data_IF_934103474063
#
_entry.id   IF_934103474063
#
_cell.length_a   1.000
_cell.length_b   1.000
_cell.length_c   1.000
_cell.angle_alpha   90.00
_cell.angle_beta   90.00
_cell.angle_gamma   90.00
#
_symmetry.space_group_name_H-M   'P 1'
#
loop_
_entity.id
_entity.type
_entity.pdbx_description
1 polymer ?
#
# COMPACT_ATOMS: atom_id res chain seq x y z
N UNK A 1 -8.26 12.60 -7.26
CA UNK A 1 -8.94 12.90 -5.70
C UNK A 1 -8.03 11.92 -4.23
N UNK A 2 -7.97 13.01 -3.35
CA UNK A 2 -6.98 12.67 -1.87
C UNK A 2 -7.89 12.13 -1.06
N UNK A 3 -7.61 11.20 -0.33
CA UNK A 3 -8.71 10.64 0.58
C UNK A 3 -7.59 10.68 1.89
N UNK A 4 -7.67 11.73 3.35
CA UNK A 4 -6.83 11.68 3.91
C UNK A 4 -7.99 11.15 5.38
N UNK A 5 -7.50 10.53 6.09
CA UNK A 5 -7.95 10.04 7.64
C UNK A 5 -6.93 10.01 8.94
N UNK A 6 -6.93 11.34 8.73
CA UNK A 6 -6.53 11.76 10.10
C UNK A 6 -7.01 11.61 11.66
N UNK A 7 -7.98 11.00 11.73
CA UNK A 7 -9.07 11.42 12.77
C UNK A 7 -8.02 9.48 13.79
N UNK A 8 -7.27 9.80 13.39
CA UNK A 8 -6.23 9.05 14.86
C UNK A 8 -5.05 9.57 15.17
N UNK A 9 -3.47 8.88 15.63
CA UNK A 9 -2.71 9.48 16.04
C UNK A 9 -1.87 10.01 15.16
N UNK A 10 -1.75 9.64 13.99
CA UNK A 10 -1.29 10.99 12.62
C UNK A 10 -2.00 12.24 12.57
N UNK A 11 -3.61 12.26 12.91
CA UNK A 11 -3.82 13.93 13.06
C UNK A 11 -3.92 14.39 14.15
N UNK A 12 -3.74 13.44 15.30
CA UNK A 12 -2.59 14.02 16.75
C UNK A 12 -2.02 14.64 16.63
N UNK A 13 -0.68 14.48 15.65
CA UNK A 13 0.35 15.04 15.79
C UNK A 13 0.67 16.24 14.59
N UNK A 14 -0.42 16.75 13.96
CA UNK A 14 -1.12 17.62 13.00
C UNK A 14 -0.53 17.38 11.58
N UNK A 15 0.07 16.01 11.53
CA UNK A 15 0.71 15.61 10.00
C UNK A 15 -0.46 16.11 8.84
N UNK A 16 -2.21 15.74 9.53
CA UNK A 16 -2.96 16.10 8.64
C UNK A 16 -3.26 17.47 8.11
N UNK A 17 -3.15 18.44 9.06
CA UNK A 17 -2.71 19.72 8.63
C UNK A 17 -1.58 20.32 7.58
N UNK A 18 0.02 19.77 7.82
CA UNK A 18 1.10 20.09 7.53
C UNK A 18 0.63 19.41 5.91
N UNK A 19 0.29 18.23 5.49
CA UNK A 19 -0.06 17.83 4.65
C UNK A 19 -0.96 18.80 3.25
N UNK A 20 -1.94 19.02 3.95
CA UNK A 20 -2.77 20.43 3.31
C UNK A 20 -1.96 21.54 2.49
N UNK A 21 -1.11 21.53 3.56
CA UNK A 21 0.09 23.11 3.27
C UNK A 21 0.65 22.89 2.34
N UNK A 22 1.54 21.80 2.16
CA UNK A 22 1.69 20.70 1.44
C UNK A 22 1.68 20.99 -0.16
N UNK A 23 0.16 20.55 -0.33
CA UNK A 23 -0.35 20.66 -0.95
C UNK A 23 -1.02 21.41 -1.95
N UNK A 24 -0.87 22.94 -1.08
CA UNK A 24 -1.52 24.09 -1.83
C UNK A 24 -0.23 24.76 -2.49
N UNK A 25 1.27 24.90 -1.45
CA UNK A 25 2.23 24.76 -2.04
C UNK A 25 2.52 24.12 -3.58
N UNK A 26 2.37 22.46 -3.97
CA UNK A 26 2.68 21.75 -4.60
C UNK A 26 1.83 22.19 -6.04
N UNK A 27 0.45 22.53 -5.48
CA UNK A 27 -0.54 22.91 -6.81
C UNK A 27 0.11 24.63 -7.19
N UNK A 28 0.95 25.09 -6.43
CA UNK A 28 1.71 26.50 -7.09
C UNK A 28 2.55 26.08 -8.41
N UNK A 29 3.13 24.76 -8.49
CA UNK A 29 3.88 24.15 -9.57
C UNK A 29 3.02 23.56 -10.62
N UNK A 30 1.84 23.07 -10.05
CA UNK A 30 1.13 22.46 -11.71
C UNK A 30 0.66 23.48 -12.43
N UNK A 31 1.10 22.87 -13.88
CA UNK A 31 0.36 23.23 -15.24
C UNK A 31 -0.72 23.25 -15.42
N UNK A 32 -1.50 24.57 -15.83
CA UNK A 32 -2.84 25.15 -15.98
C UNK A 32 -3.37 25.17 -14.66
N UNK A 33 -4.82 25.19 -15.14
CA UNK A 33 -5.78 26.38 -14.35
C UNK A 33 -7.46 25.46 -13.91
N UNK A 34 -6.79 24.71 -14.87
CA UNK A 34 -8.27 23.24 -15.06
C UNK A 34 -7.95 22.14 -14.10
N UNK A 35 -7.00 21.55 -13.55
CA UNK A 35 -6.75 20.60 -12.63
C UNK A 35 -7.43 20.43 -11.10
N UNK A 36 -8.08 19.61 -10.85
CA UNK A 36 -8.75 19.35 -9.77
C UNK A 36 -8.03 18.85 -8.80
N UNK A 37 -7.73 19.35 -7.29
CA UNK A 37 -7.52 18.51 -6.31
C UNK A 37 -8.51 18.20 -5.23
N UNK A 38 -9.27 17.63 -5.17
CA UNK A 38 -10.11 17.00 -4.35
C UNK A 38 -9.87 16.31 -2.79
N UNK A 39 -9.84 16.65 -1.92
CA UNK A 39 -9.37 16.21 -0.39
C UNK A 39 -10.37 15.91 0.19
N UNK A 40 -10.68 14.98 0.44
CA UNK A 40 -11.54 14.83 1.62
C UNK A 40 -10.60 14.42 2.72
N UNK A 41 -11.35 15.28 3.73
CA UNK A 41 -10.82 15.46 5.50
C UNK A 41 -11.45 15.12 6.61
N UNK A 42 -10.89 14.32 7.19
CA UNK A 42 -11.42 13.74 8.13
C UNK A 42 -10.56 13.86 9.57
N UNK A 43 -9.85 14.76 9.96
CA UNK A 43 -8.58 15.39 11.33
C UNK A 43 -9.31 14.66 12.47
N UNK A 44 -8.34 14.63 13.09
CA UNK A 44 -8.59 14.15 14.83
C UNK A 44 -9.51 15.71 15.05
N UNK A 45 -10.65 15.28 16.01
CA UNK A 45 -11.46 16.30 16.52
C UNK A 45 -11.68 17.45 15.72
N UNK A 46 -11.91 16.93 13.91
CA UNK A 46 -12.05 18.38 13.20
C UNK A 46 -13.63 17.91 12.57
N UNK A 47 -14.06 18.44 12.44
CA UNK A 47 -15.78 18.42 10.95
C UNK A 47 -15.16 17.60 10.06
N UNK A 48 -15.34 16.88 9.27
CA UNK A 48 -14.61 16.35 8.18
C UNK A 48 -15.20 16.99 6.76
N UNK A 49 -14.75 17.03 6.19
CA UNK A 49 -14.37 18.29 4.77
C UNK A 49 -14.34 17.21 3.78
N UNK A 50 -14.86 17.98 2.70
CA UNK A 50 -14.54 17.62 1.26
C UNK A 50 -13.73 18.32 0.77
N UNK A 51 -12.92 19.14 0.66
CA UNK A 51 -12.32 20.45 0.09
C UNK A 51 -11.87 19.82 -1.01
N UNK A 52 -11.76 21.38 -2.08
CA UNK A 52 -10.94 21.34 -3.73
C UNK A 52 -10.09 22.76 -3.44
N UNK A 53 -8.84 22.16 -3.99
CA UNK A 53 -7.73 23.18 -4.15
C UNK A 53 -7.75 23.44 -5.82
N UNK A 54 -7.37 24.68 -5.73
CA UNK A 54 -7.75 25.35 -7.16
C UNK A 54 -6.99 26.36 -7.38
N UNK A 55 -5.92 26.33 -8.45
CA UNK A 55 -4.96 27.19 -8.81
C UNK A 55 -5.60 28.36 -10.23
N UNK A 56 -5.73 29.52 -9.55
CA UNK A 56 -6.59 30.32 -10.32
C UNK A 56 -5.22 31.22 -11.31
N UNK A 57 -5.55 31.52 -12.08
CA UNK A 57 -4.85 32.46 -13.20
C UNK A 57 -3.69 33.24 -12.85
N UNK A 58 -3.58 33.86 -11.77
CA UNK A 58 -2.17 34.30 -11.17
C UNK A 58 -1.43 33.48 -10.28
N UNK A 59 -2.02 32.47 -10.65
CA UNK A 59 -0.90 31.30 -9.80
C UNK A 59 -0.99 31.17 -8.00
N UNK A 60 -2.56 31.82 -7.59
CA UNK A 60 -2.86 31.47 -6.36
C UNK A 60 -3.54 30.45 -6.23
N UNK A 61 -3.25 29.56 -5.28
CA UNK A 61 -4.22 28.37 -4.39
C UNK A 61 -4.99 28.74 -3.33
N UNK A 62 -6.64 28.65 -4.17
CA UNK A 62 -7.65 28.42 -3.23
C UNK A 62 -8.81 27.28 -2.84
N UNK A 63 -8.16 27.49 -1.43
CA UNK A 63 -9.29 26.36 -0.77
C UNK A 63 -10.96 26.80 -0.88
N UNK A 64 -12.14 25.66 -1.49
CA UNK A 64 -12.74 25.45 -1.46
C UNK A 64 -13.87 24.67 -0.61
N UNK A 65 -14.98 24.54 0.47
CA UNK A 65 -15.41 23.53 1.15
C UNK A 65 -16.24 22.91 -0.19
N UNK A 66 -16.52 21.46 -0.98
CA UNK A 66 -17.33 21.26 -1.32
C UNK A 66 -18.67 20.67 -0.65
N UNK A 67 -18.28 20.11 0.48
CA UNK A 67 -19.24 19.45 1.48
C UNK A 67 -18.73 19.38 2.95
N UNK A 68 -19.64 19.21 4.15
CA UNK A 68 -19.08 18.92 5.19
C UNK A 68 -19.96 17.75 5.74
N UNK A 69 -19.34 17.00 6.42
CA UNK A 69 -19.59 16.02 7.16
C UNK A 69 -20.19 15.97 8.46
N UNK A 70 -21.15 15.36 9.11
CA UNK A 70 -21.18 15.46 10.69
C UNK A 70 -20.67 14.35 11.27
N UNK A 71 -20.11 13.89 12.40
CA UNK A 71 -19.44 13.15 12.82
C UNK A 71 -19.85 11.55 12.41
N UNK A 72 -19.03 10.88 11.55
CA UNK A 72 -19.21 9.71 11.58
C UNK A 72 -17.98 9.32 11.02
N UNK A 73 -18.27 7.55 11.04
CA UNK A 73 -16.49 6.76 11.20
C UNK A 73 -16.22 6.76 9.23
N UNK A 74 -15.41 7.67 9.31
CA UNK A 74 -14.85 8.24 7.53
C UNK A 74 -14.20 6.69 7.11
N UNK A 75 -14.08 5.70 7.39
CA UNK A 75 -13.69 3.97 7.08
C UNK A 75 -14.96 3.15 6.58
N UNK A 76 -15.91 3.45 7.07
CA UNK A 76 -17.30 2.64 6.68
C UNK A 76 -17.64 3.15 5.39
N UNK A 77 -18.05 1.70 4.98
CA UNK A 77 -18.19 1.25 3.30
C UNK A 77 -19.42 2.51 2.62
N UNK A 78 -20.28 2.95 3.67
CA UNK A 78 -21.24 3.52 3.02
C UNK A 78 -20.61 5.22 2.87
N UNK A 79 -20.13 5.73 4.02
CA UNK A 79 -19.53 7.02 3.80
C UNK A 79 -18.14 7.12 2.42
N UNK A 80 -18.08 6.21 2.55
CA UNK A 80 -16.49 6.01 1.22
C UNK A 80 -17.23 6.11 0.22
N UNK A 81 -18.40 5.27 -0.07
CA UNK A 81 -18.93 5.42 -1.32
C UNK A 81 -19.71 6.66 -1.40
N UNK A 82 -20.22 7.37 -0.36
CA UNK A 82 -21.06 8.62 -0.34
C UNK A 82 -20.04 9.41 -0.77
N UNK A 83 -18.77 10.06 -0.25
CA UNK A 83 -17.66 10.69 -0.39
C UNK A 83 -17.23 10.81 -2.11
N UNK A 84 -17.13 9.36 -2.38
CA UNK A 84 -16.94 8.88 -3.93
C UNK A 84 -17.99 9.34 -5.18
N UNK A 85 -18.99 9.02 -4.65
CA UNK A 85 -20.25 9.66 -5.73
C UNK A 85 -20.24 11.23 -5.72
N UNK A 86 -19.97 11.64 -4.09
CA UNK A 86 -20.04 13.39 -4.47
C UNK A 86 -18.97 13.83 -4.81
N UNK A 87 -17.38 12.93 -5.03
CA UNK A 87 -16.62 13.99 -5.22
C UNK A 87 -17.14 13.65 -7.09
N UNK A 88 -16.97 12.60 -7.09
CA UNK A 88 -16.79 12.43 -9.20
C UNK A 88 -18.13 12.79 -9.77
N UNK A 89 -19.21 12.59 -9.22
CA UNK A 89 -20.47 13.27 -9.77
C UNK A 89 -19.79 14.83 -10.01
N UNK A 90 -19.69 15.27 -9.21
CA UNK A 90 -19.42 16.94 -9.38
C UNK A 90 -18.27 17.81 -10.13
N UNK A 91 -16.94 16.39 -10.47
CA UNK A 91 -16.16 16.97 -10.92
C UNK A 91 -15.42 16.07 -11.49
N UNK A 92 -16.42 15.60 -13.30
CA UNK A 92 -16.16 14.94 -14.11
C UNK A 92 -14.61 14.90 -14.84
N UNK A 93 -13.19 14.54 -15.06
CA UNK A 93 -12.78 14.46 -15.50
C UNK A 93 -12.04 13.40 -16.77
N UNK A 94 -11.18 13.60 -17.56
CA UNK A 94 -10.34 12.86 -18.63
C UNK A 94 -9.93 11.74 -18.10
N UNK A 95 -9.04 12.02 -16.51
CA UNK A 95 -8.21 11.43 -16.17
C UNK A 95 -8.56 11.25 -14.50
N UNK A 96 -8.44 10.49 -13.87
CA UNK A 96 -8.17 10.40 -12.38
C UNK A 96 -7.35 9.44 -11.87
N UNK A 97 -6.81 10.10 -10.71
CA UNK A 97 -5.66 9.45 -9.82
C UNK A 97 -5.92 9.46 -8.17
N UNK A 98 -6.10 8.57 -7.20
CA UNK A 98 -6.22 8.58 -6.17
C UNK A 98 -5.03 8.62 -5.16
N UNK A 99 -5.38 9.21 -4.42
CA UNK A 99 -3.91 8.89 -3.18
C UNK A 99 -5.12 8.13 -1.86
N UNK A 100 -4.71 7.28 -1.64
CA UNK A 100 -4.86 7.50 0.02
C UNK A 100 -4.07 7.06 1.30
N UNK A 101 -4.22 8.36 2.15
CA UNK A 101 -3.43 8.14 3.35
C UNK A 101 -3.91 8.38 4.62
N UNK A 102 -3.39 7.34 5.28
CA UNK A 102 -3.85 7.00 6.86
C UNK A 102 -2.88 5.65 7.52
N UNK A 103 -3.35 5.05 8.83
CA UNK A 103 -2.56 4.47 8.85
C UNK A 103 -2.58 3.14 8.21
N UNK A 104 -1.82 2.21 7.75
CA UNK A 104 -2.31 0.47 6.98
C UNK A 104 -1.32 -0.29 7.21
N UNK A 105 -1.67 -1.66 7.49
CA UNK A 105 -0.84 -2.95 7.57
C UNK A 105 -1.25 -3.98 6.60
N UNK A 106 -1.33 -3.38 5.36
CA UNK A 106 -1.77 -4.50 4.30
C UNK A 106 -2.79 -5.22 4.26
N UNK A 107 -3.26 -6.39 4.06
CA UNK A 107 -3.69 -7.53 3.93
C UNK A 107 -4.07 -8.30 5.75
N UNK A 108 -3.50 -7.90 6.78
CA UNK A 108 -3.08 -8.59 7.59
C UNK A 108 -4.42 -8.20 8.80
N UNK A 109 -5.17 -9.57 8.89
CA UNK A 109 -5.95 -9.33 9.99
C UNK A 109 -5.67 -9.51 11.55
N UNK A 110 -6.13 -7.91 11.65
CA UNK A 110 -5.96 -7.80 13.63
C UNK A 110 -6.38 -8.83 14.17
N UNK A 111 -6.44 -9.18 15.65
CA UNK A 111 -6.66 -10.29 16.43
C UNK A 111 -8.45 -9.93 16.79
N UNK A 112 -9.12 -8.73 16.22
CA UNK A 112 -10.49 -8.23 16.70
C UNK A 112 -10.57 -8.93 15.45
N UNK A 113 -12.23 -9.48 15.56
CA UNK A 113 -12.47 -9.98 14.43
C UNK A 113 -13.08 -9.27 12.82
N UNK A 114 -12.90 -8.30 12.76
CA UNK A 114 -13.25 -7.21 11.31
C UNK A 114 -12.27 -6.57 10.75
N UNK A 115 -10.54 -6.80 11.10
CA UNK A 115 -9.86 -5.54 10.39
C UNK A 115 -9.15 -6.21 9.81
N UNK A 116 -8.80 -6.50 8.35
CA UNK A 116 -7.49 -6.31 7.51
C UNK A 116 -7.48 -4.55 6.86
N UNK A 117 -6.46 -4.03 7.31
CA UNK A 117 -7.23 -2.92 6.68
C UNK A 117 -6.07 -1.59 6.56
N UNK A 118 -6.56 -1.18 5.76
CA UNK A 118 -6.38 0.09 5.38
C UNK A 118 -7.20 1.49 5.74
N UNK A 119 -6.70 2.31 6.68
CA UNK A 119 -7.79 3.61 7.02
C UNK A 119 -8.10 3.43 8.53
N UNK A 120 -7.96 4.20 9.58
CA UNK A 120 -7.84 4.60 10.83
C UNK A 120 -9.17 5.45 11.04
N UNK A 121 -10.08 5.11 11.75
CA UNK A 121 -11.04 5.78 12.44
C UNK A 121 -11.28 6.21 14.35
N UNK A 122 -10.46 6.81 14.98
CA UNK A 122 -10.43 6.88 16.50
C UNK A 122 -11.69 7.44 16.91
N UNK A 123 -12.46 8.37 16.10
CA UNK A 123 -13.43 9.41 17.08
C UNK A 123 -13.92 9.01 17.88
N UNK A 124 -15.04 8.10 17.65
CA UNK A 124 -15.75 6.90 18.97
C UNK A 124 -15.51 5.30 19.11
N UNK A 125 -14.73 5.09 18.58
CA UNK A 125 -14.30 3.76 18.18
C UNK A 125 -13.15 3.73 17.85
N UNK A 126 -12.37 2.24 17.28
CA UNK A 126 -11.26 1.65 16.40
C UNK A 126 -11.66 0.98 15.24
N UNK A 127 -11.85 2.02 14.48
CA UNK A 127 -12.69 1.58 12.80
C UNK A 127 -11.44 1.29 12.25
N UNK A 128 -11.82 0.46 11.28
CA UNK A 128 -10.62 0.34 10.31
C UNK A 128 -11.82 -0.36 9.14
N UNK A 129 -11.13 0.18 7.68
CA UNK A 129 -11.61 -0.69 6.80
C UNK A 129 -10.45 -1.73 6.15
N UNK A 130 -11.59 -3.06 5.63
CA UNK A 130 -10.79 -4.00 5.25
C UNK A 130 -10.68 -3.64 3.55
N UNK A 131 -9.67 -4.15 3.04
CA UNK A 131 -8.88 -4.33 1.36
C UNK A 131 -10.72 -5.06 0.34
N UNK A 132 -11.15 -5.90 1.47
CA UNK A 132 -12.67 -6.07 0.22
C UNK A 132 -13.53 -5.05 0.31
N UNK A 133 -13.40 -4.24 1.59
CA UNK A 133 -14.30 -2.89 1.82
C UNK A 133 -14.14 -1.91 0.66
N UNK A 134 -12.44 -1.94 0.52
CA UNK A 134 -12.34 -0.64 -0.22
C UNK A 134 -12.54 -0.98 -1.22
N UNK A 135 -12.21 -2.07 -1.84
CA UNK A 135 -12.80 -2.88 -3.35
C UNK A 135 -13.93 -2.26 -3.15
N UNK A 136 -14.84 -3.06 -2.83
CA UNK A 136 -16.42 -2.67 -2.88
C UNK A 136 -17.15 -1.19 -2.88
N UNK A 137 -15.84 -0.02 -2.09
CA UNK A 137 -16.43 1.28 -1.52
C UNK A 137 -15.79 2.49 -3.28
N UNK A 138 -14.55 1.67 -3.93
CA UNK A 138 -14.19 2.16 -5.56
C UNK A 138 -15.14 1.06 -6.39
N UNK A 139 -16.00 0.58 -6.37
CA UNK A 139 -17.06 0.52 -7.31
C UNK A 139 -17.91 1.17 -7.22
N UNK A 140 -18.19 2.22 -7.18
CA UNK A 140 -19.11 3.71 -7.45
C UNK A 140 -18.20 4.97 -8.21
N UNK A 141 -16.61 4.62 -7.83
CA UNK A 141 -15.78 5.42 -8.25
C UNK A 141 -15.49 4.85 -10.21
N UNK A 142 -14.92 5.88 -10.51
CA UNK A 142 -14.42 5.64 -12.31
C UNK A 142 -13.17 4.74 -12.11
N UNK A 143 -12.48 4.34 -12.64
CA UNK A 143 -11.65 3.89 -13.09
C UNK A 143 -9.85 4.78 -12.88
N UNK A 144 -9.00 4.36 -12.16
CA UNK A 144 -7.95 5.15 -11.75
C UNK A 144 -6.44 4.79 -12.80
N UNK A 145 -6.54 5.95 -13.29
CA UNK A 145 -4.92 5.90 -14.09
C UNK A 145 -4.04 5.28 -12.74
N UNK A 146 -3.82 6.25 -11.62
CA UNK A 146 -2.89 5.57 -11.00
C UNK A 146 -3.63 5.45 -9.39
N UNK A 147 -2.88 4.44 -8.65
CA UNK A 147 -3.53 4.45 -7.04
C UNK A 147 -2.35 4.82 -5.99
N UNK A 148 -1.98 5.49 -5.25
CA UNK A 148 -0.83 5.90 -4.25
C UNK A 148 -1.78 5.45 -2.97
N UNK A 149 -1.00 4.47 -2.61
CA UNK A 149 -0.63 4.37 -1.01
C UNK A 149 -0.07 5.02 -0.19
N UNK A 150 -0.05 5.83 0.35
CA UNK A 150 0.96 6.58 1.55
C UNK A 150 0.49 6.01 2.71
N UNK A 151 0.64 5.08 3.19
CA UNK A 151 0.36 3.94 4.14
C UNK A 151 0.82 2.98 4.25
N UNK A 152 1.66 2.65 5.17
CA UNK A 152 2.51 1.24 5.96
C UNK A 152 2.10 0.23 5.07
N UNK A 153 2.43 -0.83 4.13
CA UNK A 153 2.55 -2.01 3.94
C UNK A 153 1.57 -2.66 2.71
N UNK A 154 1.55 -1.17 2.17
CA UNK A 154 0.11 -1.68 1.23
C UNK A 154 0.86 -1.92 0.03
N UNK A 155 2.21 -2.03 -0.68
CA UNK A 155 2.57 -2.81 -1.66
C UNK A 155 2.89 -3.89 -1.61
N UNK A 156 1.94 -4.63 -0.84
CA UNK A 156 1.96 -6.31 -0.56
C UNK A 156 1.10 -7.05 -1.74
N UNK A 157 1.96 -7.74 -2.76
CA UNK A 157 0.80 -8.39 -3.47
C UNK A 157 -0.51 -8.66 -3.47
N UNK A 158 -1.37 -9.05 -2.31
CA UNK A 158 -2.23 -9.66 -1.59
C UNK A 158 -3.23 -8.41 -1.77
N UNK A 159 -2.79 -6.94 -1.39
CA UNK A 159 -3.41 -5.98 -1.68
C UNK A 159 -3.98 -5.45 -2.62
N UNK A 160 -2.31 -5.66 -3.64
CA UNK A 160 -2.75 -4.99 -5.05
C UNK A 160 -3.52 -6.01 -5.87
N UNK A 161 -3.25 -7.10 -5.97
CA UNK A 161 -4.18 -7.92 -6.32
C UNK A 161 -5.61 -7.95 -6.14
N UNK A 162 -6.14 -8.04 -4.93
CA UNK A 162 -7.33 -7.13 -4.66
C UNK A 162 -8.05 -6.65 -5.58
N UNK A 163 -7.32 -5.19 -5.47
CA UNK A 163 -7.48 -4.24 -6.34
C UNK A 163 -7.60 -4.29 -7.74
N UNK A 164 -6.53 -4.78 -8.42
CA UNK A 164 -5.83 -4.85 -9.79
C UNK A 164 -7.40 -4.21 -10.85
N UNK A 165 -8.05 -4.36 -10.41
CA UNK A 165 -9.60 -3.96 -11.64
C UNK A 165 -9.78 -2.55 -11.46
N UNK A 166 -9.14 -1.87 -10.46
CA UNK A 166 -9.51 -0.58 -10.11
C UNK A 166 -8.82 0.39 -10.47
N UNK A 167 -7.41 0.37 -11.26
CA UNK A 167 -6.52 1.26 -11.18
C UNK A 167 -5.21 0.35 -12.26
N UNK A 168 -4.84 1.55 -13.05
CA UNK A 168 -4.03 0.92 -14.27
C UNK A 168 -2.43 0.60 -13.46
N UNK A 169 -1.87 1.90 -12.96
CA UNK A 169 -1.00 1.75 -11.44
C UNK A 169 -1.16 1.51 -10.06
N UNK A 170 -0.48 0.79 -9.20
CA UNK A 170 -0.14 1.38 -8.09
C UNK A 170 1.27 1.87 -7.70
N UNK A 171 1.01 2.28 -6.92
CA UNK A 171 2.41 3.55 -5.95
C UNK A 171 2.36 3.36 -4.30
N UNK A 172 3.31 2.62 -3.98
CA UNK A 172 3.20 2.27 -2.49
C UNK A 172 4.69 2.13 -1.87
N UNK A 173 4.83 1.65 -0.88
CA UNK A 173 5.51 0.95 0.16
C UNK A 173 5.36 -0.59 0.94
N UNK A 174 6.49 -1.33 0.39
CA UNK A 174 5.77 -2.90 1.31
C UNK A 174 6.74 -2.71 2.40
N UNK A 175 6.89 -1.75 2.77
CA UNK A 175 7.49 -0.97 4.47
C UNK A 175 6.67 -0.05 5.24
N UNK A 176 7.00 0.27 6.44
CA UNK A 176 6.47 0.99 7.22
C UNK A 176 6.75 2.81 6.22
N UNK A 177 5.83 3.58 6.20
CA UNK A 177 6.48 4.83 5.80
C UNK A 177 6.49 5.68 7.36
N UNK A 178 7.44 6.30 7.13
CA UNK A 178 7.50 7.78 7.91
C UNK A 178 5.93 8.72 7.93
N UNK A 179 6.11 9.09 9.68
CA UNK A 179 5.26 9.73 9.81
C UNK A 179 4.29 11.17 9.21
N UNK A 180 5.54 11.89 8.15
CA UNK A 180 5.11 12.83 7.45
C UNK A 180 4.74 12.17 6.16
N UNK A 181 4.34 10.95 5.91
CA UNK A 181 4.36 10.57 4.76
C UNK A 181 5.06 10.94 3.57
N UNK A 182 4.18 11.21 1.99
CA UNK A 182 4.69 11.66 0.74
C UNK A 182 4.53 13.04 1.02
N UNK A 183 5.88 13.99 0.70
CA UNK A 183 6.52 14.98 0.60
C UNK A 183 5.48 15.62 -0.66
N UNK A 184 3.80 15.92 0.02
CA UNK A 184 3.11 16.89 -1.01
C UNK A 184 3.66 17.63 -1.67
N UNK A 185 4.31 18.95 -1.76
CA UNK A 185 5.00 20.11 -2.34
C UNK A 185 5.77 19.41 -3.53
N UNK A 186 6.00 17.81 -3.79
CA UNK A 186 6.60 17.50 -4.67
C UNK A 186 6.13 16.63 -4.95
N UNK A 187 5.23 16.06 -4.64
CA UNK A 187 4.33 15.03 -5.18
C UNK A 187 3.30 15.60 -5.93
N UNK A 188 2.47 16.58 -5.40
CA UNK A 188 1.08 17.50 -6.37
C UNK A 188 1.46 17.51 -7.69
N UNK A 189 2.27 18.28 -8.29
CA UNK A 189 2.93 18.49 -9.41
C UNK A 189 3.33 17.01 -10.04
N UNK A 190 3.51 16.42 -9.48
CA UNK A 190 3.85 14.88 -9.87
C UNK A 190 2.52 14.77 -10.89
N UNK A 191 1.33 14.46 -9.68
CA UNK A 191 -0.15 13.80 -9.95
C UNK A 191 -0.68 14.44 -11.25
N UNK A 192 -0.10 15.78 -12.01
CA UNK A 192 -0.39 16.30 -12.90
C UNK A 192 0.39 16.51 -13.97
N UNK A 193 0.97 15.77 -14.11
CA UNK A 193 1.86 15.23 -15.18
C UNK A 193 1.96 14.63 -15.87
N UNK A 194 1.87 14.81 -17.76
CA UNK A 194 0.95 14.69 -18.82
C UNK A 194 1.60 13.09 -19.10
N UNK A 195 2.74 13.12 -19.25
CA UNK A 195 4.23 11.88 -19.06
C UNK A 195 3.94 11.02 -18.00
N UNK A 196 3.78 10.13 -17.62
CA UNK A 196 3.98 8.70 -16.99
C UNK A 196 4.01 9.64 -15.43
N UNK A 197 2.46 9.75 -15.13
CA UNK A 197 1.96 10.65 -13.72
C UNK A 197 2.76 9.56 -12.37
N UNK A 198 2.34 7.87 -12.88
CA UNK A 198 3.00 6.83 -11.94
C UNK A 198 4.26 6.74 -11.40
N UNK A 199 5.08 7.42 -12.73
CA UNK A 199 6.83 7.11 -12.27
C UNK A 199 7.35 8.55 -11.65
N UNK A 200 6.67 9.53 -11.77
CA UNK A 200 7.10 10.72 -11.57
C UNK A 200 6.62 11.12 -10.26
N UNK A 201 5.18 10.01 -9.51
CA UNK A 201 4.85 10.95 -8.45
C UNK A 201 6.07 10.01 -7.38
N UNK A 202 6.27 8.36 -7.88
CA UNK A 202 7.42 7.68 -7.36
C UNK A 202 8.56 8.26 -7.28
N UNK A 203 9.04 8.72 -8.23
CA UNK A 203 10.59 9.28 -8.19
C UNK A 203 10.27 11.05 -7.15
N UNK A 204 9.91 11.99 -7.32
CA UNK A 204 9.35 12.83 -6.37
C UNK A 204 9.25 11.98 -4.56
N UNK A 205 8.65 10.84 -4.83
CA UNK A 205 8.60 11.01 -3.21
C UNK A 205 9.95 9.85 -2.91
N UNK A 206 10.54 9.49 -3.98
CA UNK A 206 11.58 9.00 -3.33
C UNK A 206 12.92 9.58 -3.13
N UNK A 207 13.10 10.47 -4.24
CA UNK A 207 14.41 12.11 -4.40
C UNK A 207 14.00 12.73 -3.31
N UNK A 208 13.07 12.92 -2.46
CA UNK A 208 12.99 13.89 -1.46
C UNK A 208 13.64 13.10 0.07
N UNK A 209 12.83 11.79 0.00
CA UNK A 209 13.60 11.55 1.10
C UNK A 209 14.98 11.01 0.89
N UNK A 210 15.35 10.65 -0.16
CA UNK A 210 16.96 10.66 -0.51
C UNK A 210 17.91 11.45 -0.44
N UNK A 211 17.25 12.68 -0.84
CA UNK A 211 18.29 13.81 -0.47
C UNK A 211 18.32 14.51 0.90
N UNK A 212 16.99 14.43 1.43
CA UNK A 212 16.42 15.51 2.53
C UNK A 212 16.65 14.54 3.94
N UNK A 213 16.86 13.40 4.02
CA UNK A 213 16.63 13.00 5.01
C UNK A 213 18.24 11.61 4.97
N UNK A 214 19.14 12.10 3.77
CA UNK A 214 20.21 11.25 3.78
C UNK A 214 20.83 9.71 3.94
N UNK A 215 19.69 9.00 3.61
CA UNK A 215 19.40 7.45 3.03
C UNK A 215 18.53 7.13 4.42
N UNK A 216 18.32 8.01 5.44
CA UNK A 216 17.56 7.59 6.75
C UNK A 216 18.99 7.68 7.76
N UNK A 217 20.52 8.30 7.53
CA UNK A 217 21.05 8.58 8.64
C UNK A 217 20.37 10.51 9.19
N UNK A 218 20.45 9.53 10.37
CA UNK A 218 20.61 11.46 11.40
C UNK A 218 18.89 11.65 11.65
N UNK A 219 17.90 10.47 11.95
CA UNK A 219 16.86 10.83 11.80
C UNK A 219 16.63 11.32 13.34
N UNK A 220 15.81 12.62 13.70
CA UNK A 220 15.44 12.71 14.78
C UNK A 220 14.15 12.50 14.85
N UNK A 221 13.45 12.22 16.20
CA UNK A 221 12.71 11.66 16.42
C UNK A 221 11.18 12.58 16.44
N UNK A 222 11.56 14.02 16.38
CA UNK A 222 10.26 15.10 15.59
C UNK A 222 10.28 14.89 14.38
N UNK A 223 10.89 14.24 13.57
CA UNK A 223 10.29 14.19 11.93
C UNK A 223 9.94 13.15 11.14
N UNK A 224 10.14 11.62 12.02
CA UNK A 224 10.19 10.58 11.61
C UNK A 224 10.28 10.40 10.23
N UNK A 225 11.97 10.43 9.75
CA UNK A 225 12.32 10.56 8.34
C UNK A 225 13.05 9.49 7.96
N UNK A 226 12.70 8.37 8.42
CA UNK A 226 13.66 7.07 8.17
C UNK A 226 13.76 6.46 7.35
N UNK A 227 13.87 6.87 5.97
CA UNK A 227 14.06 6.72 4.73
C UNK A 227 12.68 6.18 3.67
N UNK A 228 13.09 6.17 2.92
CA UNK A 228 11.35 5.19 2.33
C UNK A 228 12.22 4.12 1.33
N UNK A 229 11.33 3.32 0.97
CA UNK A 229 11.19 1.93 -0.16
C UNK A 229 9.97 2.33 -1.05
N UNK A 230 9.47 2.66 -2.19
CA UNK A 230 8.25 2.86 -3.31
C UNK A 230 8.88 2.48 -4.24
N UNK A 231 7.60 1.52 -4.93
CA UNK A 231 7.37 0.70 -5.86
C UNK A 231 5.97 1.01 -6.59
N UNK A 232 6.22 1.17 -8.33
CA UNK A 232 5.29 1.24 -8.89
C UNK A 232 5.12 -0.66 -9.82
N UNK A 233 3.73 -0.58 -9.37
CA UNK A 233 3.02 -1.47 -10.23
C UNK A 233 2.48 -2.02 -11.24
N UNK A 234 2.20 -2.13 -12.30
CA UNK A 234 1.47 -2.30 -13.42
C UNK A 234 0.29 -3.06 -13.58
N UNK A 235 -1.00 -2.71 -13.18
CA UNK A 235 -2.23 -3.72 -12.48
C UNK A 235 -2.51 -4.73 -13.64
N UNK A 236 -2.38 -4.66 -15.30
CA UNK A 236 -2.78 -5.35 -16.05
C UNK A 236 -1.68 -6.69 -16.37
N UNK A 237 -0.30 -6.30 -15.70
CA UNK A 237 0.55 -8.10 -15.30
C UNK A 237 0.56 -8.50 -14.40
N UNK A 238 -0.31 -8.26 -13.63
CA UNK A 238 -0.54 -8.84 -12.12
C UNK A 238 -1.23 -10.47 -12.31
N UNK A 239 -2.26 -10.82 -13.34
CA UNK A 239 -2.81 -12.11 -13.30
C UNK A 239 -1.49 -12.73 -14.11
N UNK A 240 -0.56 -12.37 -15.33
CA UNK A 240 0.46 -13.03 -15.56
C UNK A 240 1.51 -13.28 -14.25
N UNK A 241 1.63 -12.61 -13.86
CA UNK A 241 2.57 -12.29 -12.26
C UNK A 241 2.02 -13.61 -11.69
N UNK A 242 1.21 -13.43 -11.35
CA UNK A 242 0.42 -14.29 -10.38
C UNK A 242 0.52 -15.91 -11.25
N UNK A 243 0.60 -16.25 -12.37
CA UNK A 243 0.79 -17.69 -13.28
C UNK A 243 1.73 -17.80 -12.84
N UNK A 244 3.01 -16.65 -13.25
CA UNK A 244 4.20 -17.27 -13.43
C UNK A 244 4.69 -17.68 -11.67
N UNK A 245 4.28 -16.90 -10.74
CA UNK A 245 4.33 -17.48 -9.05
C UNK A 245 3.68 -18.66 -9.28
N UNK A 246 2.63 -19.48 -9.64
CA UNK A 246 1.83 -20.82 -9.71
C UNK A 246 2.93 -21.40 -10.40
N UNK A 247 3.75 -21.18 -11.46
CA UNK A 247 4.83 -21.68 -12.02
C UNK A 247 5.69 -22.78 -10.78
N UNK A 248 6.57 -21.07 -10.41
CA UNK A 248 7.59 -21.50 -9.72
C UNK A 248 7.10 -22.29 -7.96
N UNK A 249 6.17 -21.85 -7.24
CA UNK A 249 5.48 -22.88 -6.61
C UNK A 249 5.00 -24.42 -7.02
N UNK A 250 4.78 -24.78 -8.17
CA UNK A 250 4.48 -25.88 -8.40
C UNK A 250 5.82 -26.81 -8.42
N UNK A 251 6.52 -26.25 -9.11
CA UNK A 251 8.42 -26.85 -9.38
C UNK A 251 8.62 -27.13 -8.03
N UNK A 252 8.30 -26.37 -6.69
CA UNK A 252 8.98 -26.19 -5.44
C UNK A 252 8.23 -27.56 -4.76
N UNK A 253 7.02 -27.51 -4.97
CA UNK A 253 5.53 -28.28 -4.42
C UNK A 253 6.13 -30.07 -4.78
N UNK A 254 6.73 -30.43 -6.08
CA UNK A 254 6.68 -31.40 -6.35
C UNK A 254 8.02 -31.91 -5.89
N UNK A 255 8.81 -31.52 -5.38
CA UNK A 255 10.15 -32.23 -4.46
C UNK A 255 10.40 -32.48 -2.90
N UNK A 256 8.73 -32.41 -3.03
CA UNK A 256 8.46 -33.19 -1.67
C UNK A 256 8.77 -32.71 -0.12
N UNK A 257 7.99 -32.73 1.00
CA UNK A 257 8.12 -32.54 2.01
C UNK A 257 8.79 -30.88 2.37
N UNK A 258 7.68 -30.11 1.79
CA UNK A 258 8.22 -28.45 2.90
C UNK A 258 7.20 -28.35 3.52
N UNK A 259 7.29 -28.67 4.62
CA UNK A 259 6.18 -28.20 6.05
C UNK A 259 7.08 -26.56 6.46
N UNK A 260 7.94 -26.64 6.00
CA UNK A 260 8.71 -25.09 6.77
C UNK A 260 9.70 -24.55 5.00
N UNK A 261 9.13 -23.14 4.58
CA UNK A 261 9.74 -22.69 3.79
C UNK A 261 11.51 -22.25 4.56
N UNK A 262 12.43 -22.42 4.18
CA UNK A 262 13.67 -21.55 5.04
C UNK A 262 13.72 -19.87 3.94
N UNK A 263 13.24 -18.98 4.94
CA UNK A 263 13.02 -17.76 4.97
C UNK A 263 14.42 -17.04 5.66
N UNK A 264 15.49 -17.72 5.91
CA UNK A 264 16.71 -16.98 5.87
C UNK A 264 17.50 -16.50 4.83
N UNK A 265 17.76 -15.00 4.89
CA UNK A 265 18.50 -14.22 4.21
C UNK A 265 16.99 -13.79 2.99
N UNK A 266 15.80 -13.80 3.28
CA UNK A 266 14.80 -13.29 2.59
C UNK A 266 14.61 -12.20 3.11
N UNK A 267 14.63 -10.61 2.83
CA UNK A 267 14.72 -9.30 2.97
C UNK A 267 12.70 -9.50 3.71
N UNK A 268 13.26 -8.84 4.81
CA UNK A 268 11.39 -8.91 5.77
C UNK A 268 11.50 -7.69 5.93
N UNK A 269 10.15 -6.91 5.67
CA UNK A 269 10.02 -5.83 5.31
C UNK A 269 9.25 -5.07 7.14
N UNK A 270 8.82 -6.54 7.69
CA UNK A 270 8.67 -5.90 9.68
C UNK A 270 9.49 -6.82 10.22
N UNK A 271 10.73 -6.71 10.37
CA UNK A 271 11.72 -7.76 11.03
C UNK A 271 11.28 -7.18 12.69
N UNK A 272 10.86 -6.29 13.31
CA UNK A 272 10.70 -5.88 14.28
C UNK A 272 9.60 -6.37 15.06
N UNK A 273 8.35 -7.16 13.82
CA UNK A 273 6.98 -7.31 14.32
C UNK A 273 6.61 -8.27 14.36
N UNK A 274 6.01 -8.75 13.31
CA UNK A 274 5.31 -9.94 13.12
C UNK A 274 5.79 -10.80 12.26
N UNK A 275 7.03 -10.28 11.38
CA UNK A 275 7.44 -10.83 10.26
C UNK A 275 6.81 -11.55 9.42
N UNK A 276 5.40 -10.84 8.63
CA UNK A 276 4.63 -11.06 7.89
C UNK A 276 4.93 -10.69 6.39
N UNK A 277 5.55 -9.56 6.47
CA UNK A 277 5.86 -8.84 4.60
C UNK A 277 7.33 -9.48 4.18
N UNK A 278 7.84 -10.66 3.61
CA UNK A 278 8.81 -10.64 2.84
C UNK A 278 8.77 -10.54 1.37
N UNK A 279 9.98 -10.20 1.15
CA UNK A 279 10.14 -9.75 -0.58
C UNK A 279 10.11 -10.90 -1.19
N UNK A 280 8.85 -10.54 -1.95
CA UNK A 280 8.29 -11.89 -2.80
C UNK A 280 9.38 -11.96 -4.36
N UNK A 281 10.65 -11.18 -4.55
CA UNK A 281 11.32 -11.82 -5.69
C UNK A 281 12.53 -12.84 -4.59
N UNK A 282 12.72 -12.07 -3.88
CA UNK A 282 13.93 -13.33 -2.96
C UNK A 282 13.22 -14.27 -2.48
N UNK A 283 12.17 -14.04 -1.97
CA UNK A 283 11.36 -15.77 -1.69
C UNK A 283 11.16 -16.68 -2.74
N UNK A 284 11.01 -16.38 -4.14
CA UNK A 284 10.82 -17.18 -5.48
C UNK A 284 12.28 -17.24 -5.83
N UNK A 285 13.62 -16.14 -5.54
CA UNK A 285 14.90 -16.85 -5.77
C UNK A 285 15.65 -18.01 -4.68
N UNK A 286 14.76 -17.94 -3.60
CA UNK A 286 15.21 -19.15 -2.27
C UNK A 286 14.47 -20.43 -2.90
N UNK A 287 13.04 -20.36 -3.45
CA UNK A 287 12.25 -21.72 -3.87
C UNK A 287 12.39 -22.40 -5.05
N UNK A 288 12.93 -21.33 -5.66
CA UNK A 288 12.81 -22.24 -7.11
C UNK A 288 14.30 -23.26 -7.70
N UNK A 289 13.76 -24.18 -8.30
CA UNK A 289 14.45 -25.13 -8.67
C UNK A 289 13.82 -25.98 -9.79
N UNK A 290 13.49 -24.91 -10.79
CA UNK A 290 13.33 -25.21 -12.04
C UNK A 290 13.85 -23.66 -12.70
N UNK A 291 15.00 -23.38 -13.23
CA UNK A 291 15.15 -22.83 -14.11
C UNK A 291 13.94 -22.02 -14.94
N UNK A 292 13.66 -22.54 -15.79
CA UNK A 292 12.73 -22.16 -16.66
C UNK A 292 11.62 -21.17 -16.14
N UNK A 293 11.33 -22.22 -15.11
CA UNK A 293 9.74 -21.57 -14.46
C UNK A 293 9.93 -20.15 -13.59
N UNK A 294 11.21 -20.25 -13.04
CA UNK A 294 12.04 -19.37 -12.45
C UNK A 294 12.31 -17.80 -13.36
N UNK A 295 12.97 -18.34 -14.88
CA UNK A 295 12.91 -16.87 -15.61
C UNK A 295 11.77 -16.45 -16.31
N UNK A 296 10.47 -17.46 -16.65
CA UNK A 296 9.53 -17.41 -16.57
C UNK A 296 8.92 -16.05 -15.64
N UNK A 297 8.88 -16.17 -14.32
CA UNK A 297 8.86 -15.45 -12.73
C UNK A 297 9.50 -14.33 -13.54
N UNK A 298 10.48 -14.34 -13.39
CA UNK A 298 11.74 -13.42 -13.26
C UNK A 298 11.09 -11.85 -14.57
N UNK A 299 10.71 -12.53 -15.67
CA UNK A 299 10.10 -11.83 -16.58
C UNK A 299 8.93 -11.33 -16.65
N UNK A 300 8.16 -11.95 -16.10
CA UNK A 300 6.49 -11.37 -15.57
C UNK A 300 6.42 -10.10 -14.38
N UNK A 301 7.71 -10.43 -13.51
CA UNK A 301 7.94 -10.05 -12.60
C UNK A 301 8.44 -8.40 -12.94
N UNK A 302 9.62 -8.59 -13.76
CA UNK A 302 9.52 -7.29 -14.13
C UNK A 302 8.68 -6.34 -15.36
N UNK A 303 7.98 -7.32 -15.96
CA UNK A 303 6.70 -6.75 -16.81
C UNK A 303 5.54 -5.67 -15.59
N UNK A 304 5.64 -6.43 -14.33
CA UNK A 304 4.14 -6.02 -13.48
C UNK A 304 5.17 -4.81 -12.76
N UNK A 305 6.33 -4.69 -11.74
CA UNK A 305 7.25 -3.57 -11.10
C UNK A 305 8.04 -2.94 -11.92
N UNK A 306 7.56 -2.03 -12.80
CA UNK A 306 7.73 -1.02 -13.57
C UNK A 306 8.64 -0.22 -13.35
N UNK A 307 9.07 0.15 -11.98
CA UNK A 307 10.03 1.12 -11.34
C UNK A 307 9.82 0.76 -9.64
N UNK A 308 11.26 0.73 -9.34
CA UNK A 308 11.27 0.86 -7.93
C UNK A 308 12.46 1.69 -7.23
N UNK A 309 12.92 1.42 -5.98
CA UNK A 309 13.65 2.17 -5.20
C UNK A 309 13.88 2.63 -3.85
N UNK A 310 14.83 1.99 -2.76
CA UNK A 310 14.88 2.78 -1.58
C UNK A 310 15.82 2.95 -1.67
N UNK A 311 15.49 3.77 -0.10
CA UNK A 311 16.98 4.43 0.94
C UNK A 311 17.69 3.24 1.57
N UNK A 312 19.01 3.23 1.49
CA UNK A 312 19.78 2.14 2.35
C UNK A 312 19.23 1.46 3.13
N UNK A 313 18.30 2.35 4.03
CA UNK A 313 17.31 1.88 5.55
C UNK A 313 16.59 2.56 5.93
N UNK A 314 15.77 2.09 6.06
CA UNK A 314 14.34 2.20 6.21
C UNK A 314 13.93 2.20 8.26
N UNK A 315 13.43 2.60 9.07
CA UNK A 315 12.70 3.18 10.29
C UNK A 315 12.05 2.19 10.19
N UNK A 316 11.78 0.94 10.95
CA UNK A 316 10.96 -0.56 11.20
C UNK A 316 10.68 0.03 13.38
N UNK A 317 9.23 0.18 13.52
CA UNK A 317 8.59 0.09 14.62
C UNK A 317 8.91 -1.02 15.33
N UNK A 318 8.97 -1.34 16.69
CA UNK A 318 8.31 -2.32 17.36
C UNK A 318 6.98 -1.95 17.73
N UNK A 319 6.56 -3.11 18.30
CA UNK A 319 4.89 -3.25 18.86
C UNK A 319 5.24 -2.28 20.12
N UNK A 320 6.04 -1.96 21.00
CA UNK A 320 6.13 -0.90 21.73
C UNK A 320 6.18 0.30 21.04
N UNK A 321 6.31 1.01 20.07
CA UNK A 321 6.50 1.93 19.26
C UNK A 321 7.61 2.74 19.48
N UNK A 322 8.81 2.17 19.79
CA UNK A 322 10.41 2.53 19.07
C UNK A 322 10.45 1.70 18.56
N UNK A 323 11.76 2.27 17.38
CA UNK A 323 12.15 1.21 16.37
C UNK A 323 13.51 1.67 15.90
N UNK A 324 14.21 1.01 15.22
CA UNK A 324 15.38 0.93 14.52
C UNK A 324 15.90 1.02 13.26
N UNK A 325 16.62 1.69 12.74
CA UNK A 325 17.23 1.43 11.38
C UNK A 325 17.54 -0.07 10.79
N UNK A 326 16.43 -0.52 9.56
CA UNK A 326 16.84 -1.61 8.91
C UNK A 326 17.11 -1.70 7.70
N UNK A 327 18.34 -2.25 7.19
CA UNK A 327 18.83 -2.40 6.20
C UNK A 327 17.84 -2.93 5.13
N UNK A 328 17.92 -1.62 3.86
CA UNK A 328 16.75 -2.68 2.62
C UNK A 328 17.67 -3.24 1.78
N UNK A 329 18.67 -3.75 1.73
CA UNK A 329 19.44 -4.31 1.49
C UNK A 329 18.81 -6.08 0.62
N UNK A 330 18.64 -6.24 -0.68
CA UNK A 330 17.61 -6.94 -1.11
C UNK A 330 15.93 -6.79 -1.92
N UNK A 331 15.87 -5.43 -1.89
CA UNK A 331 14.45 -4.74 -2.32
C UNK A 331 14.33 -4.79 -3.41
N UNK A 332 13.16 -5.94 -3.55
CA UNK A 332 12.84 -5.99 -5.24
C UNK A 332 11.22 -5.25 -5.37
N UNK A 333 10.70 -4.74 -3.98
CA UNK A 333 9.22 -3.46 -4.77
C UNK A 333 8.31 -4.18 -4.07
N UNK A 334 8.20 -5.57 -4.04
CA UNK A 334 6.49 -6.17 -3.42
C UNK A 334 6.58 -7.17 -2.46
N UNK A 335 6.42 -7.01 -1.31
CA UNK A 335 6.06 -7.71 -0.50
C UNK A 335 4.63 -9.00 -0.74
N UNK A 336 5.63 -10.44 -0.35
CA UNK A 336 4.16 -11.21 0.43
C UNK A 336 4.49 -11.58 1.36
N UNK A 337 3.31 -12.68 2.09
CA UNK A 337 3.01 -13.57 2.83
C UNK A 337 3.47 -14.53 2.70
N UNK A 338 3.87 -15.57 3.84
CA UNK A 338 4.88 -16.32 3.67
C UNK A 338 4.25 -17.43 4.87
N UNK A 339 3.06 -18.67 4.08
CA UNK A 339 2.64 -19.78 5.29
C UNK A 339 3.59 -20.62 5.78
N UNK A 340 3.37 -20.46 7.37
CA UNK A 340 4.51 -20.71 7.94
C UNK A 340 3.71 -21.94 8.69
N UNK A 341 2.40 -21.91 9.12
CA UNK A 341 1.84 -22.65 10.76
C UNK A 341 1.75 -22.10 11.77
N UNK A 342 2.68 -20.92 11.67
CA UNK A 342 2.95 -20.34 13.13
C UNK A 342 1.18 -19.60 13.51
N UNK A 343 0.68 -18.98 12.52
CA UNK A 343 -0.32 -18.44 12.79
C UNK A 343 -1.46 -18.88 12.11
N UNK A 344 -1.96 -19.89 12.72
CA UNK A 344 -3.43 -20.84 12.61
C UNK A 344 -4.62 -19.71 11.54
N UNK A 345 -5.06 -19.00 12.54
CA UNK A 345 -5.77 -17.96 12.55
C UNK A 345 -5.44 -17.41 11.33
N UNK A 346 -3.87 -16.41 10.89
CA UNK A 346 -4.23 -15.68 9.79
C UNK A 346 -4.05 -16.46 8.56
N UNK A 347 -3.21 -17.78 8.82
CA UNK A 347 -3.06 -18.78 7.34
C UNK A 347 -4.42 -19.16 7.19
N UNK A 348 -5.43 -19.49 8.06
CA UNK A 348 -6.77 -19.71 7.66
C UNK A 348 -7.49 -18.79 7.05
N UNK A 349 -7.33 -17.65 7.32
CA UNK A 349 -8.16 -16.33 6.86
C UNK A 349 -7.17 -16.37 5.33
N UNK A 350 -5.73 -16.31 5.75
CA UNK A 350 -5.13 -15.88 3.55
C UNK A 350 -5.52 -16.95 2.86
N UNK A 351 -5.63 -18.16 3.20
CA UNK A 351 -6.45 -19.48 2.29
C UNK A 351 -7.92 -18.84 1.60
N UNK A 352 -8.35 -18.92 3.12
CA UNK A 352 -10.51 -18.74 2.66
C UNK A 352 -10.45 -16.99 1.85
N UNK A 353 -9.44 -16.12 1.92
CA UNK A 353 -10.77 -14.98 1.33
C UNK A 353 -9.34 -14.10 0.93
N UNK A 354 -7.81 -14.55 0.50
CA UNK A 354 -6.55 -13.82 -0.20
C UNK A 354 -6.90 -14.50 -1.38
N UNK A 355 -7.15 -13.56 -2.53
CA UNK A 355 -7.58 -14.08 -4.34
C UNK A 355 -6.24 -14.32 -4.45
N UNK A 356 -5.29 -13.26 -3.91
CA UNK A 356 -3.80 -14.09 -4.18
C UNK A 356 -2.97 -15.59 -4.11
N UNK A 357 -3.79 -15.80 -2.72
CA UNK A 357 -3.17 -17.69 -2.32
C UNK A 357 -4.38 -18.61 -3.20
N UNK A 358 -5.40 -18.12 -4.06
CA UNK A 358 -5.24 -18.99 -4.78
C UNK A 358 -5.11 -18.84 -6.64
N UNK A 359 -5.06 -17.73 -7.08
CA UNK A 359 -4.13 -17.07 -8.10
C UNK A 359 -2.43 -17.61 -8.22
N UNK A 360 -2.12 -17.23 -7.10
CA UNK A 360 -0.61 -17.55 -7.44
C UNK A 360 -0.73 -19.24 -7.01
N UNK A 361 -1.09 -20.05 -6.78
CA UNK A 361 -0.98 -21.23 -6.50
C UNK A 361 -0.37 -21.85 -4.77
N UNK A 362 -0.56 -20.94 -4.08
CA UNK A 362 0.06 -21.31 -3.02
C UNK A 362 -0.79 -22.82 -2.00
N UNK A 363 -1.73 -23.08 -2.52
CA UNK A 363 -1.93 -24.69 -2.28
C UNK A 363 -1.36 -25.62 -2.55
N UNK A 364 -0.71 -25.46 -3.46
CA UNK A 364 0.65 -26.16 -3.78
C UNK A 364 1.66 -26.82 -2.83
N UNK A 365 1.83 -25.99 -2.14
CA UNK A 365 2.89 -25.81 -0.88
C UNK A 365 2.74 -26.91 0.02
N UNK A 366 1.24 -27.36 0.12
CA UNK A 366 0.56 -27.27 1.60
C UNK A 366 -0.23 -28.70 1.58
N UNK A 367 0.10 -29.30 0.85
CA UNK A 367 -0.45 -30.55 0.20
C UNK A 367 0.44 -32.02 1.10
N UNK A 368 1.05 -31.66 1.62
CA UNK A 368 2.38 -32.92 2.32
C UNK A 368 2.50 -32.92 4.02
N UNK A 369 1.51 -32.35 4.33
CA UNK A 369 0.77 -32.31 5.86
C UNK A 369 -0.59 -34.17 5.52
N UNK A 370 0.39 -35.36 6.43
CA UNK A 370 -0.19 -36.17 6.11
C UNK A 370 -1.81 -36.10 6.88
N UNK A 371 -3.12 -36.16 6.41
CA UNK A 371 -4.44 -35.92 7.39
C UNK A 371 -3.95 -37.20 8.78
N UNK A 372 -4.88 -36.29 9.78
CA UNK A 372 -4.65 -37.43 10.87
C UNK A 372 -5.32 -38.58 11.01
N UNK A 373 -6.05 -38.74 10.01
CA UNK A 373 -6.55 -40.17 9.57
C UNK A 373 -5.72 -40.80 9.18
N UNK A 374 -4.07 -40.51 8.91
CA UNK A 374 -3.32 -41.24 8.35
C UNK A 374 -2.05 -41.96 9.57
N UNK A 375 -2.65 -41.25 10.65
CA UNK A 375 -1.47 -41.73 11.76
C UNK A 375 -1.93 -43.15 12.42
N UNK A 376 -3.91 -43.34 12.03
CA UNK A 376 -4.41 -44.30 12.98
C UNK A 376 -3.83 -45.73 12.39
N UNK A 377 -2.81 -45.74 11.52
CA UNK A 377 -3.02 -47.40 10.51
C UNK A 377 -1.58 -47.61 10.84
N UNK A 378 -0.71 -47.13 12.01
CA UNK A 378 0.41 -47.79 11.73
C UNK A 378 0.63 -48.20 13.34
#
# INVERSE_FOLDING_TARGET
>A
MYKRQGNNSLGQSDFDSKDVSEMIEGMKGTGGTTNNLLVYFAGYKKTAKLIRLIKNGKGEVKQETVMSYDKHNSVSLDVMKDVFRTAFSNYPAKSYGIVFWSHGDGWLHYQNPSTRWWGQDTSDGDYRMNISDLHEALSVAPHFDFMLFDACYMQSVEVIYQLRDRTDYFIGSPTEIPGPGAPYEAVVPALFSQDKPEINIAESYYTVYAEKYNNGIGISNENWTGGVSVSVVKSSELPALATATKGVLQTAASMQQRANIDITGILCYDPLRSKNYHDLMGLMKKIQENQQAFDNYAHAYQNAVVWKNTTDNNYCTYPSGYGEMVSMNGFEGLSTYILRGNDVKQDAYYRQSVEWYSAAGWACLLYTSPSPRDRSLS
#
